data_IF_557496062069
#
_entry.id   IF_557496062069
#
_cell.length_a   1.000
_cell.length_b   1.000
_cell.length_c   1.000
_cell.angle_alpha   90.00
_cell.angle_beta   90.00
_cell.angle_gamma   90.00
#
_symmetry.space_group_name_H-M   'P 1'
#
loop_
_entity.id
_entity.type
_entity.pdbx_description
1 polymer ?
#
# COMPACT_ATOMS: atom_id res chain seq x y z
N UNK A 1 -27.82 6.49 9.44
CA UNK A 1 -26.72 6.04 10.02
C UNK A 1 -25.63 5.95 9.34
N UNK A 2 -24.57 5.86 9.70
CA UNK A 2 -23.39 6.56 8.61
C UNK A 2 -22.22 5.41 8.55
N UNK A 3 -22.79 4.40 9.57
CA UNK A 3 -21.70 3.01 9.46
C UNK A 3 -21.05 2.38 8.03
N UNK A 4 -21.96 2.88 7.38
CA UNK A 4 -21.37 2.39 5.80
C UNK A 4 -20.15 3.23 4.86
N UNK A 5 -19.69 4.18 5.76
CA UNK A 5 -18.76 5.20 5.65
C UNK A 5 -17.62 4.50 5.28
N UNK A 6 -16.91 4.94 4.20
CA UNK A 6 -15.73 4.47 3.64
C UNK A 6 -14.75 4.08 4.62
N UNK A 7 -14.00 3.89 4.96
CA UNK A 7 -13.01 3.74 5.97
C UNK A 7 -11.35 3.56 5.07
N UNK A 8 -10.72 4.24 5.54
CA UNK A 8 -9.08 4.39 5.02
C UNK A 8 -8.79 2.90 5.42
N UNK A 9 -7.86 2.41 4.86
CA UNK A 9 -7.27 0.64 4.65
C UNK A 9 -6.28 0.94 5.65
N UNK A 10 -5.89 1.99 6.15
CA UNK A 10 -4.76 2.38 7.10
C UNK A 10 -5.47 2.74 8.40
N UNK A 11 -6.81 3.11 8.61
CA UNK A 11 -7.46 3.03 9.87
C UNK A 11 -7.36 1.94 10.39
N UNK A 12 -7.48 0.65 9.90
CA UNK A 12 -8.12 -0.42 10.15
C UNK A 12 -6.97 -1.57 10.37
N UNK A 13 -5.34 -1.18 9.35
CA UNK A 13 -4.46 -1.82 9.37
C UNK A 13 -4.24 -1.54 11.11
N UNK A 14 -3.98 -0.64 11.21
CA UNK A 14 -2.94 0.01 12.64
C UNK A 14 -3.59 0.03 13.47
N UNK A 15 -4.56 -0.36 13.32
CA UNK A 15 -5.23 -0.27 15.15
C UNK A 15 -4.93 -1.11 15.90
N UNK A 16 -4.14 -0.33 16.97
CA UNK A 16 -3.36 -1.30 18.28
C UNK A 16 -2.02 -1.31 18.01
N UNK A 17 -1.48 -0.90 16.09
CA UNK A 17 -0.13 -0.80 16.74
C UNK A 17 1.01 0.62 16.31
N UNK A 18 1.84 0.26 17.18
CA UNK A 18 3.36 1.25 16.99
C UNK A 18 3.73 1.47 16.38
N UNK A 19 3.61 2.84 15.82
CA UNK A 19 5.18 3.17 14.77
C UNK A 19 6.12 2.32 15.01
N UNK A 20 7.54 1.86 14.42
CA UNK A 20 9.07 1.18 14.45
C UNK A 20 9.46 2.78 14.81
N UNK A 21 10.30 2.89 15.82
CA UNK A 21 11.48 3.75 16.60
C UNK A 21 11.79 4.30 15.03
N UNK A 22 12.31 5.65 14.78
CA UNK A 22 12.43 6.25 13.89
C UNK A 22 11.82 6.69 12.39
N UNK A 23 10.81 6.12 12.67
CA UNK A 23 9.56 6.29 11.34
C UNK A 23 8.48 6.84 11.93
N UNK A 24 8.07 7.52 11.13
CA UNK A 24 6.49 8.86 11.35
C UNK A 24 5.07 8.56 10.99
N UNK A 25 5.44 7.73 9.87
CA UNK A 25 4.17 7.53 9.09
C UNK A 25 3.70 6.21 8.93
N UNK A 26 2.18 5.41 8.11
CA UNK A 26 1.94 4.12 7.92
C UNK A 26 1.68 4.35 6.27
N UNK A 27 2.06 3.69 5.59
CA UNK A 27 1.35 3.00 4.45
C UNK A 27 1.50 1.81 4.00
N UNK A 28 0.99 1.15 3.28
CA UNK A 28 0.43 0.09 2.27
C UNK A 28 1.37 -0.25 1.33
N UNK A 29 1.27 -1.40 0.93
CA UNK A 29 2.52 -1.47 -0.52
C UNK A 29 2.36 -3.40 -1.15
N UNK A 30 1.69 -2.94 -1.98
CA UNK A 30 0.90 -4.07 -2.77
C UNK A 30 2.31 -4.52 -3.61
N UNK A 31 2.33 -6.07 -3.46
CA UNK A 31 3.58 -6.37 -3.49
C UNK A 31 2.59 -8.37 -4.91
N UNK A 32 3.92 -8.66 -5.72
CA UNK A 32 3.08 -9.74 -6.23
C UNK A 32 3.16 -11.09 -5.40
N UNK A 33 2.66 -12.19 -5.17
CA UNK A 33 2.74 -13.41 -4.75
C UNK A 33 4.11 -14.14 -4.59
N UNK A 34 4.91 -13.41 -5.13
CA UNK A 34 6.46 -13.82 -5.00
C UNK A 34 7.06 -13.15 -4.23
N UNK A 35 6.25 -11.95 -3.54
CA UNK A 35 7.49 -11.07 -2.68
C UNK A 35 7.81 -10.03 -3.57
N UNK A 36 7.78 -9.33 -4.84
CA UNK A 36 8.08 -8.83 -5.76
C UNK A 36 7.46 -8.32 -6.51
N UNK A 37 7.96 -6.43 -7.06
CA UNK A 37 7.54 -5.43 -7.21
C UNK A 37 7.32 -5.91 -8.71
N UNK A 38 6.64 -4.95 -9.79
CA UNK A 38 6.61 -5.27 -10.81
C UNK A 38 8.08 -4.90 -12.00
N UNK A 39 8.73 -4.38 -11.10
CA UNK A 39 10.02 -4.13 -11.86
C UNK A 39 11.16 -4.85 -10.69
N UNK A 40 10.59 -6.17 -10.58
CA UNK A 40 11.80 -7.11 -9.92
C UNK A 40 12.36 -6.61 -8.74
N UNK A 41 12.09 -5.47 -7.48
CA UNK A 41 12.59 -5.03 -6.63
C UNK A 41 11.68 -6.49 -5.46
N UNK A 42 12.23 -6.66 -4.71
CA UNK A 42 12.03 -8.25 -3.81
C UNK A 42 11.79 -7.15 -2.08
N UNK A 43 10.75 -7.45 -1.45
CA UNK A 43 10.85 -6.34 -0.46
C UNK A 43 11.08 -7.31 0.54
N UNK A 44 11.62 -7.09 2.13
CA UNK A 44 12.19 -7.68 3.14
C UNK A 44 10.82 -8.29 3.70
N UNK A 45 11.43 -9.37 4.46
CA UNK A 45 10.09 -10.04 5.55
C UNK A 45 10.17 -8.83 6.53
N UNK A 46 8.53 -9.24 7.10
CA UNK A 46 8.18 -7.97 8.37
C UNK A 46 9.35 -7.98 9.61
N UNK A 47 9.39 -7.58 10.27
CA UNK A 47 10.60 -6.72 11.38
C UNK A 47 11.95 -6.28 10.43
N UNK A 48 12.02 -5.92 9.39
CA UNK A 48 13.09 -5.69 8.36
C UNK A 48 13.17 -4.22 8.13
N UNK A 49 13.91 -3.10 8.00
CA UNK A 49 13.74 -2.22 6.63
C UNK A 49 14.33 -2.41 5.47
N UNK A 50 13.83 -1.64 4.54
CA UNK A 50 15.08 -1.90 3.38
C UNK A 50 15.90 -0.94 3.46
N UNK A 51 17.29 -1.37 2.32
CA UNK A 51 18.16 -0.54 2.04
C UNK A 51 17.44 1.12 1.56
N UNK A 52 18.47 1.76 2.08
CA UNK A 52 18.45 3.33 2.06
C UNK A 52 18.23 3.52 0.48
N UNK A 53 17.58 4.06 -0.32
CA UNK A 53 17.86 4.83 -1.44
C UNK A 53 17.84 6.19 -1.94
N UNK A 54 18.52 6.48 -2.43
CA UNK A 54 18.92 8.01 -2.78
C UNK A 54 17.83 8.44 -3.80
N UNK A 55 17.14 9.21 -3.32
CA UNK A 55 16.02 9.43 -4.28
C UNK A 55 16.64 10.33 -5.33
N UNK A 56 16.24 10.13 -6.58
CA UNK A 56 16.98 10.48 -8.07
C UNK A 56 15.77 12.35 -7.58
N UNK A 57 16.48 13.55 -8.53
CA UNK A 57 15.52 14.71 -8.19
C UNK A 57 14.41 14.89 -8.95
N UNK A 58 13.20 14.14 -8.75
CA UNK A 58 11.96 14.84 -9.30
C UNK A 58 10.61 14.35 -8.31
N UNK A 59 9.48 14.64 -8.57
CA UNK A 59 8.45 14.47 -7.45
C UNK A 59 7.78 13.55 -7.37
N UNK A 60 8.09 12.75 -8.86
CA UNK A 60 6.86 11.53 -9.24
C UNK A 60 6.70 10.41 -7.83
N UNK A 61 5.92 10.37 -7.58
CA UNK A 61 5.26 9.29 -6.54
C UNK A 61 5.42 7.96 -6.61
N UNK A 62 6.13 7.41 -8.64
CA UNK A 62 6.69 6.14 -8.90
C UNK A 62 8.38 6.27 -8.90
N UNK A 63 8.79 5.47 -8.95
CA UNK A 63 10.51 5.36 -9.19
C UNK A 63 10.65 5.34 -10.45
N UNK A 64 11.34 5.81 -11.22
CA UNK A 64 11.87 6.14 -12.66
C UNK A 64 12.64 4.76 -13.09
N UNK A 65 13.22 3.68 -11.76
CA UNK A 65 13.95 3.06 -12.46
C UNK A 65 14.13 2.69 -10.88
N UNK A 66 15.05 0.74 -10.86
CA UNK A 66 15.14 0.49 -9.71
C UNK A 66 15.91 1.57 -8.83
N UNK A 67 16.29 1.75 -7.65
CA UNK A 67 17.04 2.38 -6.78
C UNK A 67 16.69 4.08 -6.59
N UNK A 68 15.55 3.93 -7.55
CA UNK A 68 15.02 5.46 -7.18
C UNK A 68 14.04 5.58 -6.42
N UNK A 69 14.08 5.11 -4.94
CA UNK A 69 13.24 4.86 -3.96
C UNK A 69 12.49 3.82 -4.35
N UNK A 70 11.01 3.87 -3.05
CA UNK A 70 10.22 2.68 -3.02
C UNK A 70 8.42 3.16 -3.12
N UNK A 71 8.10 2.70 -3.75
CA UNK A 71 6.71 3.04 -3.65
C UNK A 71 5.81 2.92 -2.80
N UNK A 72 4.77 4.08 -2.01
CA UNK A 72 4.04 3.70 -0.81
C UNK A 72 2.75 3.77 -1.22
N UNK A 73 1.52 3.30 -0.87
CA UNK A 73 0.42 3.63 -1.18
C UNK A 73 -0.11 4.29 0.46
N UNK A 74 -0.95 5.58 0.32
CA UNK A 74 -1.67 5.51 1.43
C UNK A 74 -3.33 4.99 1.37
N UNK A 75 -3.87 5.09 0.34
CA UNK A 75 -5.09 4.61 0.26
C UNK A 75 -5.34 3.47 -0.79
N UNK A 76 -6.54 3.19 -1.21
CA UNK A 76 -7.00 2.07 -1.78
C UNK A 76 -6.33 2.33 -3.39
N UNK A 77 -6.94 3.19 -3.89
CA UNK A 77 -6.70 4.11 -5.21
C UNK A 77 -4.92 3.41 -5.60
N UNK A 78 -4.45 4.32 -4.86
CA UNK A 78 -2.75 5.03 -4.51
C UNK A 78 -2.08 3.69 -4.47
N UNK A 79 -2.96 2.61 -3.69
CA UNK A 79 -1.96 1.60 -3.34
C UNK A 79 -1.92 0.60 -4.73
N UNK A 80 -2.80 0.33 -4.86
CA UNK A 80 -3.48 -0.77 -6.58
C UNK A 80 -3.00 0.45 -7.79
N UNK A 81 -2.29 1.85 -7.55
CA UNK A 81 -2.81 2.37 -9.22
C UNK A 81 -1.15 1.54 -9.67
N UNK A 82 -0.96 0.67 -10.81
CA UNK A 82 0.35 0.03 -10.93
C UNK A 82 0.70 -1.19 -11.66
N UNK A 83 -1.42 -1.82 -11.20
CA UNK A 83 -1.65 -2.98 -11.23
C UNK A 83 -0.73 -4.27 -11.28
N UNK A 84 -0.85 -3.89 -9.54
CA UNK A 84 -0.80 -4.87 -8.80
C UNK A 84 -2.08 -5.41 -7.91
N UNK A 85 -1.89 -6.77 -7.36
CA UNK A 85 -2.61 -7.76 -6.81
C UNK A 85 -3.31 -6.90 -5.44
N UNK A 86 -4.25 -6.70 -5.14
CA UNK A 86 -4.58 -5.86 -3.90
C UNK A 86 -3.95 -6.58 -2.49
N UNK A 87 -4.33 -8.21 -3.02
CA UNK A 87 -4.65 -9.12 -1.72
C UNK A 87 -3.10 -9.37 -1.22
N UNK A 88 -1.27 -9.12 -2.08
CA UNK A 88 -0.52 -9.53 -1.18
C UNK A 88 -0.48 -8.10 -0.81
N UNK A 89 -0.35 -7.71 0.32
CA UNK A 89 0.07 -6.74 1.19
C UNK A 89 0.95 -6.40 2.11
N UNK A 90 1.58 -5.61 2.29
CA UNK A 90 2.74 -5.27 3.67
C UNK A 90 2.16 -3.68 3.86
N UNK A 91 1.68 -4.16 5.28
CA UNK A 91 2.43 -2.77 6.23
C UNK A 91 3.25 -2.08 6.27
N UNK A 92 3.58 -0.86 5.77
CA UNK A 92 5.14 -0.66 5.98
C UNK A 92 4.93 0.94 6.76
N UNK A 93 6.35 1.42 7.49
CA UNK A 93 6.25 2.84 7.79
C UNK A 93 7.25 2.91 7.13
N UNK A 94 7.16 4.53 7.12
CA UNK A 94 8.23 5.62 6.41
C UNK A 94 8.14 6.70 7.04
N UNK A 95 9.35 7.84 6.64
CA UNK A 95 9.32 8.71 7.28
C UNK A 95 8.83 10.10 6.39
N UNK A 96 8.11 10.77 6.25
CA UNK A 96 7.29 11.91 5.58
C UNK A 96 7.80 12.54 5.47
N UNK A 97 9.06 13.35 6.00
CA UNK A 97 9.99 14.32 5.50
C UNK A 97 10.73 13.90 4.08
N UNK A 98 10.65 12.42 4.13
CA UNK A 98 11.63 12.31 2.96
C UNK A 98 10.81 11.95 1.61
N UNK A 99 9.66 12.15 2.06
CA UNK A 99 8.28 11.28 1.06
C UNK A 99 8.56 12.64 -0.22
N UNK A 100 8.52 12.21 -1.46
CA UNK A 100 7.74 12.78 -2.67
C UNK A 100 6.76 11.96 -3.25
N UNK A 101 5.79 13.17 -3.73
CA UNK A 101 4.72 12.26 -4.19
C UNK A 101 4.27 13.80 -5.35
N UNK A 102 3.68 13.49 -6.54
CA UNK A 102 2.97 14.22 -7.28
C UNK A 102 1.40 13.98 -7.36
N UNK A 103 0.65 12.82 -6.94
CA UNK A 103 -0.36 12.51 -6.59
C UNK A 103 -1.27 12.02 -4.79
N UNK A 104 -2.29 12.53 -5.11
CA UNK A 104 -3.13 11.49 -3.56
C UNK A 104 -2.99 10.27 -3.20
N UNK A 105 -2.53 9.64 -2.73
CA UNK A 105 -2.72 8.33 -1.68
C UNK A 105 -0.90 7.57 -2.04
N UNK A 106 -0.32 8.28 -2.96
CA UNK A 106 0.49 7.13 -3.96
C UNK A 106 1.96 8.26 -3.13
N UNK A 107 2.97 7.66 -2.87
CA UNK A 107 4.09 8.60 -2.76
C UNK A 107 5.51 7.50 -2.92
N UNK A 108 6.41 7.97 -3.04
CA UNK A 108 7.89 7.68 -3.08
C UNK A 108 8.75 7.76 -1.99
N UNK A 109 9.31 6.97 -0.95
CA UNK A 109 10.39 7.38 -0.13
C UNK A 109 11.55 6.65 -0.40
N UNK A 110 12.53 7.12 0.53
CA UNK A 110 14.02 6.66 0.15
C UNK A 110 13.95 4.91 0.93
N UNK A 111 13.49 4.78 2.31
CA UNK A 111 13.20 3.68 2.93
C UNK A 111 11.91 3.27 3.49
N UNK A 112 11.54 2.07 3.97
CA UNK A 112 10.66 2.24 4.24
C UNK A 112 10.74 1.01 5.30
N UNK A 113 10.26 0.43 6.68
CA UNK A 113 10.72 -0.35 7.32
C UNK A 113 8.82 -1.50 7.19
N UNK A 114 9.13 -2.73 7.00
CA UNK A 114 8.34 -3.80 6.81
C UNK A 114 7.98 -4.34 8.39
N UNK A 115 6.78 -3.75 8.64
CA UNK A 115 5.95 -4.04 9.99
C UNK A 115 5.02 -5.69 9.84
N UNK A 116 4.56 -5.57 8.61
CA UNK A 116 3.48 -7.09 8.79
C UNK A 116 3.16 -7.31 7.23
N UNK A 117 2.95 -8.44 7.04
CA UNK A 117 2.38 -9.43 6.19
C UNK A 117 0.37 -9.24 6.39
N UNK A 118 -0.27 -8.37 5.77
CA UNK A 118 -1.82 -7.76 5.89
C UNK A 118 -2.88 -8.88 5.56
N UNK A 119 -3.49 -9.68 6.47
CA UNK A 119 -4.51 -10.10 5.90
C UNK A 119 -5.51 -9.74 5.01
N UNK A 120 -5.02 -10.18 3.76
CA UNK A 120 -5.75 -9.30 2.45
C UNK A 120 -7.76 -10.00 2.82
N UNK A 121 -8.05 -11.14 3.17
CA UNK A 121 -8.84 -11.47 3.42
C UNK A 121 -10.17 -10.91 4.39
N UNK A 122 -9.26 -10.95 5.36
CA UNK A 122 -9.89 -9.47 6.71
C UNK A 122 -10.21 -8.24 6.03
N UNK A 123 -9.06 -7.80 5.35
CA UNK A 123 -9.26 -6.42 5.05
C UNK A 123 -10.21 -6.52 3.80
N UNK A 124 -10.62 -6.99 2.70
CA UNK A 124 -11.84 -7.16 2.16
C UNK A 124 -12.79 -6.76 3.20
N UNK A 125 -13.38 -7.87 3.83
CA UNK A 125 -14.59 -8.02 4.39
C UNK A 125 -14.74 -6.59 5.14
N UNK A 126 -13.48 -5.55 6.16
CA UNK A 126 -14.03 -4.79 7.03
C UNK A 126 -13.84 -3.25 6.20
N UNK A 127 -13.29 -3.48 4.32
CA UNK A 127 -12.55 -2.25 4.14
C UNK A 127 -13.03 -1.78 2.74
N UNK A 128 -13.57 -2.94 2.23
CA UNK A 128 -13.73 -3.22 0.80
C UNK A 128 -15.36 -2.12 0.40
N UNK A 129 -16.04 -2.45 1.51
CA UNK A 129 -18.00 -1.80 1.49
C UNK A 129 -17.38 -0.54 1.47
N UNK A 130 -17.90 -0.02 0.18
CA UNK A 130 -18.01 1.26 -0.01
C UNK A 130 -16.44 1.96 -0.70
N UNK A 131 -15.48 1.09 -0.83
CA UNK A 131 -14.19 1.67 -1.49
C UNK A 131 -14.02 2.12 -2.26
N UNK A 132 -13.21 2.26 -3.26
CA UNK A 132 -12.92 3.04 -4.54
C UNK A 132 -11.80 2.13 -4.77
N UNK A 133 -11.98 1.46 -5.69
CA UNK A 133 -11.04 0.37 -6.50
C UNK A 133 -10.72 0.86 -7.77
N UNK A 134 -11.35 1.62 -8.54
CA UNK A 134 -11.40 2.11 -9.71
C UNK A 134 -10.00 2.01 -10.44
N UNK A 135 -9.56 1.29 -11.27
CA UNK A 135 -8.21 1.13 -12.07
C UNK A 135 -7.70 0.00 -11.49
N UNK A 136 -8.12 -0.74 -10.11
CA UNK A 136 -7.23 -1.37 -9.16
C UNK A 136 -7.59 -2.95 -10.38
N UNK A 137 -6.23 -3.44 -10.15
CA UNK A 137 -5.94 -4.90 -10.90
C UNK A 137 -6.24 -5.66 -9.41
N UNK A 138 -7.43 -6.53 -9.57
CA UNK A 138 -7.88 -7.59 -9.15
C UNK A 138 -7.72 -8.78 -9.56
N UNK A 139 -7.00 -8.88 -10.50
CA UNK A 139 -6.83 -10.51 -11.70
C UNK A 139 -6.34 -11.24 -10.43
N UNK A 140 -6.78 -12.67 -10.49
CA UNK A 140 -6.37 -14.02 -9.43
C UNK A 140 -6.43 -13.38 -7.72
N UNK A 141 -7.01 -12.07 -7.42
CA UNK A 141 -7.29 -11.99 -6.29
C UNK A 141 -8.82 -13.51 -5.83
N UNK A 142 -8.36 -13.32 -4.65
CA UNK A 142 -9.40 -13.98 -3.78
C UNK A 142 -10.63 -13.85 -3.05
N UNK A 143 -11.79 -13.19 -3.84
CA UNK A 143 -12.33 -12.80 -3.11
C UNK A 143 -13.78 -13.16 -2.37
N UNK A 144 -13.28 -14.28 -2.38
CA UNK A 144 -14.25 -15.18 -1.32
C UNK A 144 -14.93 -14.73 0.18
N UNK A 145 -15.61 -14.31 0.24
CA UNK A 145 -16.12 -14.04 1.45
C UNK A 145 -16.42 -12.23 1.60
N UNK A 146 -15.90 -11.64 0.20
CA UNK A 146 -15.61 -10.40 0.67
C UNK A 146 -17.32 -9.89 0.45
N UNK A 147 -16.45 -8.00 1.17
CA UNK A 147 -18.03 -7.32 1.36
C UNK A 147 -17.52 -5.98 0.12
N UNK A 148 -18.45 -6.23 -1.48
CA UNK A 148 -17.37 -5.35 -2.16
C UNK A 148 -19.17 -4.10 -2.02
N UNK A 149 -20.12 -4.42 -1.13
CA UNK A 149 -21.25 -3.50 -1.24
C UNK A 149 -20.89 -1.73 -1.50
N UNK A 150 -21.83 -1.35 -2.39
CA UNK A 150 -21.27 0.01 -2.83
C UNK A 150 -19.71 0.20 -2.96
N UNK A 151 -18.54 -0.63 -3.42
CA UNK A 151 -17.77 -0.28 -4.12
C UNK A 151 -17.32 0.05 -5.39
N UNK A 152 -16.56 0.87 -5.50
CA UNK A 152 -16.56 1.16 -7.29
C UNK A 152 -15.67 0.56 -7.86
N UNK A 153 -15.76 -0.50 -8.69
CA UNK A 153 -14.85 -1.29 -9.63
C UNK A 153 -14.61 -1.19 -10.87
N UNK A 154 -14.62 0.23 -11.04
CA UNK A 154 -14.92 0.94 -12.24
C UNK A 154 -13.04 1.05 -13.50
N UNK A 155 -13.30 0.90 -14.65
CA UNK A 155 -12.19 0.57 -15.24
C UNK A 155 -11.32 -0.82 -15.24
#
# INVERSE_FOLDING_TARGET
>A
MTENAYRNPLDIVTEGRTLPEGYDSWGIKSIGFDGKTRKGFEWPAPGNETQYYELLDHNSSCPRQIGDGLCVGTTWKGMASGGFRAFCLLLVAYRSIEARSDEVGKLRVPQAFVVARLDGERLARESFRGANLHGADLHGADLHGADLHGADLHG
#
